data_IF_674548887276
#
_entry.id   IF_674548887276
#
_cell.length_a   1.000
_cell.length_b   1.000
_cell.length_c   1.000
_cell.angle_alpha   90.00
_cell.angle_beta   90.00
_cell.angle_gamma   90.00
#
_symmetry.space_group_name_H-M   'P 1'
#
loop_
_entity.id
_entity.type
_entity.pdbx_description
1 polymer ?
#
# COMPACT_ATOMS: atom_id res chain seq x y z
N UNK A 1 -26.07 20.91 18.27
CA UNK A 1 -26.64 21.45 16.88
C UNK A 1 -25.84 20.50 15.97
N UNK A 2 -27.07 19.45 15.18
CA UNK A 2 -25.95 18.65 14.37
C UNK A 2 -26.00 20.09 12.66
N UNK A 3 -24.21 19.65 12.16
CA UNK A 3 -24.34 20.58 11.31
C UNK A 3 -24.64 19.83 10.01
N UNK A 4 -25.08 21.11 9.64
CA UNK A 4 -25.50 20.33 8.02
C UNK A 4 -24.48 20.26 7.01
N UNK A 5 -24.18 19.90 6.33
CA UNK A 5 -22.77 20.25 5.29
C UNK A 5 -23.71 19.24 3.63
N UNK A 6 -23.72 20.82 2.58
CA UNK A 6 -24.55 20.42 1.51
C UNK A 6 -23.59 19.73 0.21
N UNK A 7 -23.54 18.72 0.06
CA UNK A 7 -22.56 18.36 -1.33
C UNK A 7 -23.37 18.34 -2.12
N UNK A 8 -22.84 19.02 -3.70
CA UNK A 8 -23.45 18.56 -4.57
C UNK A 8 -22.61 17.57 -5.64
N UNK A 9 -23.24 16.46 -6.19
CA UNK A 9 -22.44 15.66 -7.12
C UNK A 9 -22.98 16.16 -8.69
N UNK A 10 -22.60 15.81 -10.19
CA UNK A 10 -23.25 16.02 -10.80
C UNK A 10 -23.80 14.70 -11.62
N UNK A 11 -24.34 14.25 -12.83
CA UNK A 11 -25.17 13.47 -12.83
C UNK A 11 -24.34 12.14 -12.98
N UNK A 12 -22.76 12.07 -13.34
CA UNK A 12 -21.93 10.90 -13.51
C UNK A 12 -21.08 10.44 -12.30
N UNK A 13 -21.14 11.44 -11.19
CA UNK A 13 -20.88 11.42 -9.69
C UNK A 13 -22.12 10.58 -9.41
N UNK A 14 -23.37 10.97 -9.33
CA UNK A 14 -23.82 10.80 -8.47
C UNK A 14 -24.38 9.12 -8.57
N UNK A 15 -24.50 8.70 -10.11
CA UNK A 15 -24.80 6.91 -10.46
C UNK A 15 -23.59 6.45 -10.15
N UNK A 16 -22.33 6.93 -10.08
CA UNK A 16 -20.99 5.99 -9.45
C UNK A 16 -21.02 5.90 -8.12
N UNK A 17 -21.56 6.90 -7.38
CA UNK A 17 -22.11 6.74 -5.85
C UNK A 17 -22.76 6.01 -5.70
N UNK A 18 -24.06 6.10 -6.20
CA UNK A 18 -25.03 5.15 -6.21
C UNK A 18 -24.79 4.10 -6.04
N UNK A 19 -24.03 3.28 -7.18
CA UNK A 19 -23.68 1.73 -7.35
C UNK A 19 -23.09 1.68 -6.20
N UNK A 20 -22.05 2.41 -5.93
CA UNK A 20 -20.41 2.44 -4.73
C UNK A 20 -21.41 1.78 -2.96
N UNK A 21 -22.82 2.71 -3.21
CA UNK A 21 -23.72 3.05 -2.20
C UNK A 21 -24.22 1.27 -2.08
N UNK A 22 -24.59 1.02 -3.00
CA UNK A 22 -25.34 -0.47 -3.40
C UNK A 22 -24.59 -1.91 -2.80
N UNK A 23 -23.26 -1.80 -3.69
CA UNK A 23 -22.27 -2.48 -3.05
C UNK A 23 -21.79 -2.53 -1.49
N UNK A 24 -22.15 -1.60 -0.72
CA UNK A 24 -21.28 -1.58 0.40
C UNK A 24 -22.15 -1.82 1.67
N UNK A 25 -23.19 -2.34 1.44
CA UNK A 25 -24.37 -2.59 2.29
C UNK A 25 -24.62 -1.48 3.25
N UNK A 26 -24.97 -0.59 3.42
CA UNK A 26 -24.91 0.82 4.63
C UNK A 26 -25.94 1.11 4.40
N UNK A 27 -27.51 1.40 5.40
CA UNK A 27 -28.14 2.06 5.29
C UNK A 27 -27.80 3.64 5.20
N UNK A 28 -28.40 3.94 4.06
CA UNK A 28 -28.47 5.36 3.75
C UNK A 28 -27.15 5.78 3.26
N UNK A 29 -27.25 6.30 1.91
CA UNK A 29 -26.43 7.22 1.17
C UNK A 29 -25.65 8.18 1.84
N UNK A 30 -26.54 9.07 2.71
CA UNK A 30 -25.72 9.93 3.70
C UNK A 30 -24.51 9.39 4.66
N UNK A 31 -25.15 8.16 5.11
CA UNK A 31 -23.91 7.16 5.73
C UNK A 31 -23.08 6.55 5.26
N UNK A 32 -23.48 6.19 3.95
CA UNK A 32 -21.76 5.75 2.99
C UNK A 32 -20.65 6.71 2.59
N UNK A 33 -21.96 7.78 2.54
CA UNK A 33 -20.57 9.16 1.91
C UNK A 33 -19.75 9.81 3.25
N UNK A 34 -20.40 9.68 4.45
CA UNK A 34 -19.69 9.91 5.48
C UNK A 34 -18.76 8.69 6.05
N UNK A 35 -18.79 7.73 5.93
CA UNK A 35 -17.80 6.57 5.78
C UNK A 35 -16.62 6.64 4.86
N UNK A 36 -16.85 6.82 3.92
CA UNK A 36 -15.84 7.17 2.55
C UNK A 36 -15.02 8.16 2.97
N UNK A 37 -15.85 9.53 3.34
CA UNK A 37 -14.59 10.88 3.32
C UNK A 37 -13.96 10.70 4.61
N UNK A 38 -14.65 9.88 6.11
CA UNK A 38 -14.14 10.08 7.37
C UNK A 38 -12.97 9.06 7.46
N UNK A 39 -13.39 8.00 6.80
CA UNK A 39 -12.86 6.75 7.07
C UNK A 39 -10.94 7.10 5.96
N UNK A 40 -11.25 7.87 4.56
CA UNK A 40 -10.27 7.98 4.04
C UNK A 40 -9.36 9.20 4.67
N UNK A 41 -9.92 10.11 6.10
CA UNK A 41 -9.55 11.02 6.52
C UNK A 41 -8.17 10.05 7.83
N UNK A 42 -9.11 8.63 7.90
CA UNK A 42 -8.19 8.04 9.25
C UNK A 42 -7.14 7.29 8.17
N UNK A 43 -6.06 8.07 8.18
CA UNK A 43 -4.57 7.68 7.99
C UNK A 43 -4.70 6.50 8.77
N UNK A 44 -4.14 5.15 8.39
CA UNK A 44 -4.41 3.89 8.72
C UNK A 44 -3.54 3.64 9.99
N UNK A 45 -3.05 4.83 11.05
CA UNK A 45 -1.53 4.81 11.71
C UNK A 45 -1.41 3.65 12.51
N UNK A 46 -2.55 2.66 12.87
CA UNK A 46 -2.03 1.60 12.94
C UNK A 46 -1.76 0.45 11.92
N UNK A 47 -2.02 0.48 10.63
CA UNK A 47 -1.45 -0.53 9.49
C UNK A 47 -0.08 0.20 9.30
N UNK A 48 0.23 1.39 9.71
CA UNK A 48 1.67 1.86 9.09
C UNK A 48 2.53 1.66 10.36
N UNK A 49 2.19 1.72 11.37
CA UNK A 49 2.91 1.52 12.65
C UNK A 49 2.94 -0.64 12.73
N UNK A 50 2.07 -1.19 12.19
CA UNK A 50 2.15 -2.94 12.34
C UNK A 50 2.80 -2.92 11.07
N UNK A 51 2.88 -2.45 9.88
CA UNK A 51 4.40 -2.45 8.77
C UNK A 51 5.39 -2.31 9.01
N UNK A 52 5.63 -0.93 9.62
CA UNK A 52 7.17 -0.85 10.43
C UNK A 52 7.43 -1.75 11.86
N UNK A 53 6.61 -2.30 12.09
CA UNK A 53 6.89 -3.06 13.25
C UNK A 53 7.14 -4.40 12.64
N UNK A 54 6.67 -4.76 11.67
CA UNK A 54 7.01 -6.06 10.90
C UNK A 54 8.05 -6.13 10.21
N UNK A 55 8.55 -4.56 9.43
CA UNK A 55 9.76 -4.50 8.28
C UNK A 55 11.13 -4.31 9.79
N UNK A 56 11.16 -3.48 11.12
CA UNK A 56 11.54 -3.77 12.18
C UNK A 56 12.05 -4.82 12.41
N UNK A 57 11.26 -6.03 12.62
CA UNK A 57 11.29 -7.61 12.74
C UNK A 57 12.51 -8.32 11.63
N UNK A 58 11.99 -7.74 10.43
CA UNK A 58 12.65 -8.42 9.22
C UNK A 58 14.04 -7.53 9.14
N UNK A 59 14.39 -6.83 9.52
CA UNK A 59 15.45 -5.67 9.50
C UNK A 59 16.34 -6.77 11.00
N UNK A 60 15.65 -6.91 12.04
CA UNK A 60 16.25 -7.86 12.94
C UNK A 60 17.04 -8.64 12.45
N UNK A 61 15.89 -9.63 11.50
CA UNK A 61 16.14 -10.83 10.99
C UNK A 61 17.42 -11.22 10.51
N UNK A 62 17.32 -9.99 9.45
CA UNK A 62 19.00 -9.49 8.61
C UNK A 62 19.76 -9.56 9.32
N UNK A 63 20.06 -8.81 10.34
CA UNK A 63 21.14 -8.51 11.35
C UNK A 63 21.72 -9.91 11.61
N UNK A 64 20.67 -10.63 12.80
CA UNK A 64 21.26 -11.95 12.63
C UNK A 64 21.40 -12.63 11.72
N UNK A 65 21.33 -12.71 11.00
CA UNK A 65 21.68 -13.80 9.11
C UNK A 65 22.99 -13.25 8.91
N UNK A 66 23.45 -11.59 8.90
CA UNK A 66 24.74 -11.32 8.66
C UNK A 66 25.93 -11.46 10.07
N UNK A 67 25.31 -11.57 11.66
CA UNK A 67 26.31 -12.24 12.42
C UNK A 67 26.27 -13.67 12.36
N UNK A 68 25.62 -14.35 11.90
CA UNK A 68 25.24 -15.96 12.01
C UNK A 68 26.31 -16.38 10.63
N UNK A 69 26.70 -15.55 9.88
CA UNK A 69 27.68 -15.52 8.86
C UNK A 69 29.18 -15.75 9.02
N UNK A 70 29.82 -16.20 9.17
CA UNK A 70 30.95 -16.57 9.26
C UNK A 70 31.64 -16.69 7.97
N UNK A 71 31.19 -16.74 6.91
CA UNK A 71 31.35 -16.61 5.73
C UNK A 71 30.30 -15.11 5.19
N UNK A 72 30.93 -14.29 3.66
CA UNK A 72 30.88 -13.18 3.30
C UNK A 72 29.13 -13.23 3.09
N UNK A 73 28.56 -12.13 3.41
CA UNK A 73 26.76 -11.94 3.85
C UNK A 73 26.78 -12.21 1.76
N UNK A 74 25.91 -13.68 1.69
CA UNK A 74 25.64 -13.11 0.29
C UNK A 74 24.62 -12.12 -0.38
N UNK A 75 25.41 -11.02 -0.77
CA UNK A 75 24.90 -10.02 -1.02
C UNK A 75 24.15 -9.80 -2.18
N UNK A 76 24.36 -11.05 -2.61
CA UNK A 76 23.03 -11.41 -4.07
C UNK A 76 22.24 -11.89 -3.78
N UNK A 77 21.90 -12.60 -2.73
CA UNK A 77 20.92 -12.95 -2.07
C UNK A 77 19.60 -12.36 -1.25
N UNK A 78 20.26 -11.45 -0.65
CA UNK A 78 19.88 -10.02 0.21
C UNK A 78 19.37 -9.31 -0.93
N UNK A 79 20.26 -8.99 -2.15
CA UNK A 79 19.81 -7.75 -3.16
C UNK A 79 17.96 -8.76 -3.82
N UNK A 80 18.36 -9.62 -3.91
CA UNK A 80 17.20 -10.78 -4.77
C UNK A 80 16.02 -10.72 -3.82
N UNK A 81 16.65 -10.98 -2.43
CA UNK A 81 15.30 -10.75 -1.45
C UNK A 81 14.49 -9.25 -1.08
N UNK A 82 15.34 -7.92 -1.40
CA UNK A 82 15.24 -6.82 -1.58
C UNK A 82 14.26 -6.15 -2.97
N UNK A 83 15.14 -6.68 -4.16
CA UNK A 83 14.43 -6.98 -5.24
C UNK A 83 12.38 -7.56 -5.21
N UNK A 84 12.37 -8.97 -4.76
CA UNK A 84 11.29 -9.45 -4.54
C UNK A 84 10.15 -8.93 -3.83
N UNK A 85 10.72 -8.40 -2.27
CA UNK A 85 9.72 -7.46 -2.12
C UNK A 85 9.18 -6.28 -2.31
N UNK A 86 10.27 -5.71 -3.06
CA UNK A 86 10.13 -4.46 -3.95
C UNK A 86 8.82 -4.73 -4.91
N UNK A 87 9.06 -5.78 -5.80
CA UNK A 87 8.08 -6.32 -6.58
C UNK A 87 6.88 -6.31 -6.36
N UNK A 88 6.64 -7.22 -4.93
CA UNK A 88 5.58 -7.40 -4.39
C UNK A 88 4.49 -6.38 -3.82
N UNK A 89 5.33 -5.80 -3.24
CA UNK A 89 4.72 -4.21 -2.28
C UNK A 89 4.17 -3.16 -3.67
N UNK A 90 4.78 -3.19 -4.73
CA UNK A 90 4.49 -2.11 -6.18
C UNK A 90 3.41 -2.94 -6.76
N UNK A 91 3.24 -4.22 -6.41
CA UNK A 91 1.79 -5.22 -6.77
C UNK A 91 0.68 -4.33 -6.10
N UNK A 92 0.86 -4.49 -5.01
CA UNK A 92 -0.05 -4.40 -3.56
C UNK A 92 -0.53 -3.05 -3.65
N UNK A 93 0.19 -1.87 -4.02
CA UNK A 93 -0.29 -0.75 -4.10
C UNK A 93 -1.20 -0.07 -5.17
N UNK A 94 -1.63 1.30 -4.79
CA UNK A 94 -2.43 2.01 -6.02
C UNK A 94 -1.29 2.88 -7.35
N UNK A 95 -2.11 2.64 -7.99
CA UNK A 95 -1.08 3.75 -9.34
C UNK A 95 -0.62 4.70 -9.04
N UNK A 96 -1.12 5.52 -8.16
CA UNK A 96 -0.19 6.78 -7.74
C UNK A 96 1.52 6.74 -6.95
N UNK A 97 0.74 5.52 -6.12
CA UNK A 97 2.23 5.47 -5.45
C UNK A 97 3.28 4.43 -6.23
N UNK A 98 2.85 3.65 -7.46
CA UNK A 98 3.36 3.20 -8.41
C UNK A 98 4.15 4.11 -9.12
N UNK A 99 3.32 5.20 -9.48
CA UNK A 99 3.55 5.99 -10.38
C UNK A 99 5.22 6.88 -9.88
N UNK A 100 5.09 7.05 -8.38
CA UNK A 100 6.09 7.69 -7.56
C UNK A 100 7.36 6.94 -7.55
N UNK A 101 7.01 5.54 -7.10
CA UNK A 101 8.22 4.21 -7.30
C UNK A 101 8.63 4.56 -8.62
N UNK A 102 8.23 4.21 -9.68
CA UNK A 102 8.99 3.99 -11.55
C UNK A 102 9.96 5.11 -11.68
N UNK A 103 9.30 6.79 -11.09
CA UNK A 103 10.11 7.43 -11.14
C UNK A 103 11.98 7.21 -10.79
N UNK A 104 11.86 6.88 -9.68
CA UNK A 104 13.37 6.71 -9.23
C UNK A 104 13.79 4.97 -9.36
N UNK A 105 12.85 4.09 -9.34
CA UNK A 105 13.19 2.58 -9.76
C UNK A 105 12.96 1.75 -11.06
N UNK A 106 13.54 1.35 -11.80
CA UNK A 106 13.18 1.06 -12.72
C UNK A 106 12.66 -0.63 -12.52
N UNK A 107 11.45 -0.72 -12.75
CA UNK A 107 11.14 -2.34 -12.38
C UNK A 107 11.30 -3.22 -13.83
N UNK A 108 11.66 -2.82 -14.45
CA UNK A 108 11.67 -4.04 -15.65
C UNK A 108 13.34 -4.22 -15.22
N UNK A 109 14.21 -3.22 -14.85
CA UNK A 109 15.49 -4.18 -14.88
C UNK A 109 15.70 -4.37 -13.37
N UNK A 110 14.60 -4.66 -12.36
CA UNK A 110 14.09 -5.35 -11.27
C UNK A 110 13.80 -6.92 -11.28
N UNK A 111 12.83 -6.70 -12.38
CA UNK A 111 12.30 -8.06 -12.72
C UNK A 111 13.21 -8.81 -13.67
N UNK A 112 13.96 -7.76 -14.72
CA UNK A 112 15.16 -8.95 -15.12
C UNK A 112 15.69 -9.62 -14.68
N UNK A 113 16.50 -8.57 -13.19
CA UNK A 113 17.45 -9.33 -12.41
C UNK A 113 17.01 -10.19 -11.67
N UNK A 114 15.88 -10.70 -11.26
CA UNK A 114 15.25 -11.27 -10.89
C UNK A 114 14.65 -12.70 -11.87
N UNK A 115 14.62 -12.63 -12.65
CA UNK A 115 14.21 -13.88 -13.59
C UNK A 115 15.73 -14.16 -14.47
N UNK A 116 16.60 -13.19 -14.61
CA UNK A 116 18.10 -13.33 -15.04
C UNK A 116 18.82 -14.99 -14.14
N UNK A 117 17.84 -15.06 -12.65
CA UNK A 117 18.60 -16.07 -11.63
C UNK A 117 18.08 -17.11 -11.92
#
# INVERSE_FOLDING_TARGET
MPSIVSIKFNDEEAELLQRAHAASGVAGLSSHIKQVYFDALKLNVGVLQEIRGDLDRIGAGVERLRDSDAGKPDTDMLLAIVCGLYVMVRKSVGEGIRAQADQVLDVSAIEGYLKGR
#
